data_IF_559182177934
#
_entry.id   IF_559182177934
#
_cell.length_a   1.000
_cell.length_b   1.000
_cell.length_c   1.000
_cell.angle_alpha   90.00
_cell.angle_beta   90.00
_cell.angle_gamma   90.00
#
_symmetry.space_group_name_H-M   'P 1'
#
loop_
_entity.id
_entity.type
_entity.pdbx_description
1 polymer ?
#
# COMPACT_ATOMS: atom_id res chain seq x y z
N UNK A 1 0.14 -13.58 11.15
CA UNK A 1 -1.30 -13.59 10.23
C UNK A 1 -1.19 -13.67 8.71
N UNK A 2 -1.11 -14.93 8.00
CA UNK A 2 -0.93 -15.06 6.90
C UNK A 2 -1.93 -13.67 5.67
N UNK A 3 -3.44 -13.73 6.40
CA UNK A 3 -3.87 -12.77 5.27
C UNK A 3 -3.95 -11.52 5.04
N UNK A 4 -3.62 -10.97 6.73
CA UNK A 4 -3.60 -9.32 6.75
C UNK A 4 -2.05 -9.20 6.25
N UNK A 5 -1.14 -9.72 6.04
CA UNK A 5 0.47 -9.35 4.89
C UNK A 5 -0.47 -9.73 3.65
N UNK A 6 -0.87 -10.39 3.13
CA UNK A 6 -1.16 -10.25 1.62
C UNK A 6 -2.46 -9.23 1.52
N UNK A 7 -3.12 -9.17 2.08
CA UNK A 7 -4.29 -8.14 2.12
C UNK A 7 -3.51 -6.80 2.03
N UNK A 8 -2.86 -6.48 3.24
CA UNK A 8 -1.76 -4.96 3.22
C UNK A 8 -1.38 -4.92 1.97
N UNK A 9 -0.11 -6.39 1.57
CA UNK A 9 0.56 -6.15 0.45
C UNK A 9 0.23 -5.99 -0.80
N UNK A 10 -1.22 -6.40 -1.39
CA UNK A 10 -1.79 -6.30 -2.28
C UNK A 10 -2.87 -4.63 -2.57
N UNK A 11 -3.31 -3.95 -1.63
CA UNK A 11 -3.40 -2.88 -1.12
C UNK A 11 -2.22 -1.90 -1.37
N UNK A 12 -0.92 -2.03 -1.18
CA UNK A 12 0.11 -1.52 -0.61
C UNK A 12 0.62 -1.40 -3.02
N UNK A 13 0.60 -2.30 -2.70
CA UNK A 13 1.11 -2.90 -4.72
C UNK A 13 -0.25 -2.02 -5.73
N UNK A 14 -1.26 -2.14 -5.58
CA UNK A 14 -2.22 -1.44 -6.19
C UNK A 14 -1.92 -0.08 -6.02
N UNK A 15 -1.93 0.52 -4.53
CA UNK A 15 -2.10 2.17 -4.22
C UNK A 15 -0.88 2.74 -4.92
N UNK A 16 0.22 1.67 -4.67
CA UNK A 16 1.73 2.58 -4.82
C UNK A 16 1.71 2.38 -6.74
N UNK A 17 0.97 1.51 -7.83
CA UNK A 17 0.59 1.41 -8.67
C UNK A 17 -0.21 2.92 -9.06
N UNK A 18 -1.17 2.74 -8.38
CA UNK A 18 -2.29 4.10 -8.42
C UNK A 18 -1.29 5.53 -8.59
N UNK A 19 -0.48 5.84 -7.18
CA UNK A 19 0.65 6.74 -7.03
C UNK A 19 1.01 6.83 -7.98
N UNK A 20 2.13 6.00 -8.94
CA UNK A 20 2.87 5.60 -10.07
C UNK A 20 2.16 6.60 -11.27
N UNK A 21 0.79 6.24 -11.78
CA UNK A 21 -0.04 6.31 -12.56
C UNK A 21 -0.58 7.83 -12.65
N UNK A 22 -0.58 8.46 -11.66
CA UNK A 22 -1.17 9.68 -10.82
C UNK A 22 -0.12 10.73 -11.62
N UNK A 23 1.38 10.24 -11.23
CA UNK A 23 2.57 10.85 -11.14
C UNK A 23 2.84 11.76 -13.24
N UNK A 24 1.70 10.35 -13.74
CA UNK A 24 1.75 10.62 -15.36
C UNK A 24 0.55 11.55 -15.84
N UNK A 25 0.00 11.64 -14.69
CA UNK A 25 -2.00 12.46 -14.45
C UNK A 25 -2.76 11.09 -14.94
N UNK A 26 -3.00 10.19 -14.18
CA UNK A 26 -3.43 9.34 -14.42
C UNK A 26 -4.13 8.54 -13.20
N UNK A 27 -5.43 9.18 -12.50
CA UNK A 27 -5.87 8.45 -11.61
C UNK A 27 -7.40 7.43 -11.67
N UNK A 28 -6.84 6.17 -11.70
CA UNK A 28 -7.97 5.32 -12.00
C UNK A 28 -8.68 5.63 -10.32
N UNK A 29 -8.12 5.72 -8.96
CA UNK A 29 -9.45 6.21 -8.07
C UNK A 29 -10.76 6.83 -8.51
N UNK A 30 -9.76 7.96 -9.00
CA UNK A 30 -10.72 9.19 -9.25
C UNK A 30 -11.88 8.64 -9.88
N UNK A 31 -11.04 8.33 -11.07
CA UNK A 31 -11.87 8.02 -12.56
C UNK A 31 -13.03 6.67 -12.29
N UNK A 32 -12.93 6.25 -11.30
CA UNK A 32 -13.68 4.50 -11.16
C UNK A 32 -14.92 5.61 -9.36
N UNK A 33 -14.29 5.94 -8.42
CA UNK A 33 -14.87 6.90 -7.36
C UNK A 33 -15.04 7.89 -7.58
N UNK A 34 -14.74 8.99 -8.54
CA UNK A 34 -15.00 10.40 -8.78
C UNK A 34 -14.12 11.03 -8.04
N UNK A 35 -13.38 12.49 -8.48
CA UNK A 35 -12.71 13.63 -7.94
C UNK A 35 -12.89 13.68 -6.86
N UNK A 36 -12.09 13.92 -5.81
CA UNK A 36 -12.16 14.49 -4.58
C UNK A 36 -13.44 13.62 -3.88
N UNK A 37 -13.61 12.28 -4.16
CA UNK A 37 -14.63 11.42 -3.18
C UNK A 37 -14.41 11.20 -1.94
N UNK A 38 -15.07 11.10 -0.56
CA UNK A 38 -14.65 10.57 0.54
C UNK A 38 -14.48 9.32 0.02
N UNK A 39 -15.10 8.41 -0.70
CA UNK A 39 -13.82 6.86 -0.87
C UNK A 39 -12.78 6.79 -1.76
N UNK A 40 -12.55 7.87 -2.25
CA UNK A 40 -11.00 7.74 -2.89
C UNK A 40 -10.37 8.43 -1.70
N UNK A 41 -10.49 8.87 -0.91
CA UNK A 41 -9.76 9.66 0.70
C UNK A 41 -9.40 8.47 1.24
N UNK A 42 -10.81 7.61 1.78
CA UNK A 42 -10.28 6.03 2.17
C UNK A 42 -9.32 4.94 1.61
N UNK A 43 -9.88 4.66 0.75
CA UNK A 43 -8.71 4.42 -0.14
C UNK A 43 -7.10 4.63 0.00
N UNK A 44 -7.07 6.00 -0.13
CA UNK A 44 -5.40 6.42 0.31
C UNK A 44 -5.00 6.27 1.31
N UNK A 45 -6.15 6.84 2.06
CA UNK A 45 -6.16 6.05 3.59
C UNK A 45 -5.67 4.90 3.72
N UNK A 46 -6.21 3.84 3.64
CA UNK A 46 -5.71 2.21 3.73
C UNK A 46 -4.63 2.06 3.07
N UNK A 47 -4.13 2.41 1.49
CA UNK A 47 -2.57 2.53 1.17
C UNK A 47 -1.38 2.67 1.61
N UNK A 48 -1.78 4.12 2.45
CA UNK A 48 -0.98 4.57 4.00
C UNK A 48 -0.80 3.75 4.74
N UNK A 49 -2.06 3.29 5.17
CA UNK A 49 -1.72 2.22 6.30
C UNK A 49 -1.32 1.10 6.25
N UNK A 50 -1.42 0.52 4.91
CA UNK A 50 -0.73 -0.81 4.32
C UNK A 50 1.04 -0.47 4.28
N UNK A 51 1.73 0.69 3.70
CA UNK A 51 2.44 1.19 3.68
C UNK A 51 3.23 1.12 5.25
N UNK A 52 2.68 1.56 5.90
CA UNK A 52 3.10 1.89 7.66
C UNK A 52 3.33 0.60 8.40
N UNK A 53 2.51 -0.61 8.32
CA UNK A 53 2.40 -1.94 8.52
C UNK A 53 3.01 -2.31 7.63
N UNK A 54 3.70 -2.65 6.27
CA UNK A 54 4.97 -3.32 6.12
C UNK A 54 6.14 -2.34 6.33
N UNK A 55 6.74 -1.08 6.81
CA UNK A 55 7.36 -0.61 6.74
C UNK A 55 7.86 -1.13 8.47
N UNK A 56 6.87 -1.08 9.46
CA UNK A 56 7.13 -1.08 10.95
C UNK A 56 7.29 -2.97 10.76
N UNK A 57 6.52 -4.20 10.25
CA UNK A 57 6.95 -5.49 10.20
C UNK A 57 8.25 -5.99 9.30
N UNK A 58 8.43 -4.69 8.58
CA UNK A 58 9.54 -5.46 7.40
C UNK A 58 10.73 -5.86 8.03
N UNK A 59 11.14 -5.93 9.03
CA UNK A 59 12.39 -6.26 10.29
C UNK A 59 12.89 -7.08 10.02
N UNK A 60 11.06 -8.14 10.71
CA UNK A 60 10.76 -8.92 11.36
C UNK A 60 10.58 -9.95 10.10
N UNK A 61 10.31 -10.09 8.92
CA UNK A 61 9.15 -10.76 7.78
C UNK A 61 10.31 -10.77 6.63
N UNK A 62 11.31 -9.38 6.83
CA UNK A 62 12.15 -10.00 5.58
C UNK A 62 13.52 -10.87 6.01
N UNK A 63 13.63 -11.73 5.29
CA UNK A 63 14.58 -12.91 5.22
C UNK A 63 16.13 -12.42 4.86
N UNK A 64 16.38 -11.18 4.40
CA UNK A 64 17.73 -10.81 4.51
C UNK A 64 18.33 -9.71 5.72
N UNK A 65 17.25 -9.08 5.94
CA UNK A 65 17.16 -8.27 7.24
C UNK A 65 16.97 -9.35 8.75
N UNK A 66 17.00 -10.25 9.00
CA UNK A 66 16.74 -11.12 9.78
C UNK A 66 18.17 -12.50 10.33
N UNK A 67 19.14 -11.53 9.24
CA UNK A 67 20.18 -12.42 8.88
C UNK A 67 21.33 -11.78 10.31
N UNK A 68 20.61 -10.72 10.80
CA UNK A 68 22.27 -10.20 11.24
C UNK A 68 22.22 -10.20 13.19
N UNK A 69 21.74 -11.57 13.20
CA UNK A 69 22.45 -12.04 14.53
C UNK A 69 23.42 -13.52 14.58
N UNK A 70 24.04 -13.68 13.95
CA UNK A 70 24.89 -14.40 14.15
C UNK A 70 26.30 -13.93 14.58
#
# INVERSE_FOLDING_TARGET
MKILHIIAFILLVVGGLNWGLVAIGYNVVDMILGAGSIAGKVVYALVGLSAIYFAVTHSSECKTCTVQTM
#
